data_IF_124521376057
#
_entry.id   IF_124521376057
#
_cell.length_a   1.000
_cell.length_b   1.000
_cell.length_c   1.000
_cell.angle_alpha   90.00
_cell.angle_beta   90.00
_cell.angle_gamma   90.00
#
_symmetry.space_group_name_H-M   'P 1'
#
loop_
_entity.id
_entity.type
_entity.pdbx_description
1 polymer ?
#
# COMPACT_ATOMS: atom_id res chain seq x y z
N UNK A 1 34.63 -45.25 -27.13
CA UNK A 1 34.08 -44.35 -27.93
C UNK A 1 32.20 -44.04 -27.54
N UNK A 2 32.66 -42.73 -26.70
CA UNK A 2 31.98 -41.28 -27.15
C UNK A 2 30.34 -41.40 -27.08
N UNK A 3 30.09 -40.42 -26.48
CA UNK A 3 30.06 -39.10 -26.11
C UNK A 3 29.82 -38.73 -24.53
N UNK A 4 30.61 -37.31 -23.92
CA UNK A 4 29.76 -36.05 -22.99
C UNK A 4 28.80 -35.53 -23.90
N UNK A 5 27.72 -35.17 -23.55
CA UNK A 5 27.33 -33.82 -23.85
C UNK A 5 26.21 -33.79 -22.32
N UNK A 6 26.58 -33.15 -21.14
CA UNK A 6 26.58 -31.96 -20.65
C UNK A 6 26.05 -30.60 -21.47
N UNK A 7 25.25 -29.92 -21.20
CA UNK A 7 24.53 -28.48 -21.27
C UNK A 7 22.73 -29.21 -21.75
N UNK A 8 21.66 -28.26 -21.57
CA UNK A 8 21.57 -26.89 -20.80
C UNK A 8 20.94 -26.88 -20.10
N UNK A 9 21.45 -26.12 -18.82
CA UNK A 9 20.60 -25.17 -17.83
C UNK A 9 20.13 -23.84 -19.05
N UNK A 10 18.73 -23.49 -19.22
CA UNK A 10 18.44 -22.20 -20.19
C UNK A 10 16.94 -22.10 -19.68
N UNK A 11 16.39 -20.83 -19.04
CA UNK A 11 15.20 -20.20 -18.91
C UNK A 11 14.41 -20.91 -17.47
N UNK A 12 14.40 -19.35 -16.45
CA UNK A 12 13.46 -18.33 -16.65
C UNK A 12 14.91 -17.65 -15.23
N UNK A 13 15.73 -17.26 -15.55
CA UNK A 13 16.15 -16.26 -14.45
C UNK A 13 15.79 -14.68 -14.09
N UNK A 14 14.58 -14.75 -14.33
CA UNK A 14 14.16 -13.03 -14.20
C UNK A 14 14.73 -12.50 -12.81
N UNK A 15 15.22 -11.20 -12.66
CA UNK A 15 15.69 -10.37 -11.40
C UNK A 15 13.88 -9.99 -11.50
N UNK A 16 12.99 -10.78 -10.50
CA UNK A 16 12.20 -10.23 -10.00
C UNK A 16 12.34 -9.17 -9.40
N UNK A 17 12.62 -7.82 -9.29
CA UNK A 17 12.91 -6.43 -8.42
C UNK A 17 12.49 -6.55 -7.43
N UNK A 18 13.79 -6.55 -6.45
CA UNK A 18 14.21 -5.92 -5.06
C UNK A 18 13.06 -4.28 -4.57
N UNK A 19 11.76 -4.33 -5.28
CA UNK A 19 11.70 -2.77 -5.32
C UNK A 19 10.40 -2.26 -4.93
N UNK A 20 9.34 -3.21 -4.23
CA UNK A 20 8.55 -2.75 -3.24
C UNK A 20 8.43 -3.46 -1.99
N UNK A 21 8.81 -4.16 -1.66
CA UNK A 21 8.94 -5.17 -0.41
C UNK A 21 8.23 -4.51 0.47
N UNK A 22 6.69 -5.24 0.61
CA UNK A 22 6.07 -5.24 2.15
C UNK A 22 5.02 -3.52 1.19
N UNK A 23 5.08 -3.10 0.17
CA UNK A 23 3.37 -2.72 -0.29
C UNK A 23 2.78 -3.66 -1.27
N UNK A 24 1.47 -3.30 -1.29
CA UNK A 24 0.57 -4.25 -1.58
C UNK A 24 -0.37 -3.50 -2.29
N UNK A 25 -0.71 -3.31 -3.97
CA UNK A 25 -1.82 -2.93 -3.84
C UNK A 25 -2.39 -4.00 -5.47
N UNK A 26 -3.65 -3.38 -5.81
CA UNK A 26 -4.46 -4.50 -6.32
C UNK A 26 -4.91 -3.83 -7.42
N UNK A 27 -4.91 -4.21 -9.10
CA UNK A 27 -5.62 -3.16 -9.83
C UNK A 27 -7.43 -3.96 -9.94
N UNK A 28 -7.96 -2.51 -9.80
CA UNK A 28 -9.51 -2.60 -9.94
C UNK A 28 -9.90 -1.25 -10.84
N UNK A 29 -10.86 -1.97 -11.68
CA UNK A 29 -11.23 -1.61 -12.60
C UNK A 29 -12.60 -0.59 -12.04
N UNK A 30 -12.59 0.73 -12.28
CA UNK A 30 -13.65 1.71 -11.97
C UNK A 30 -14.11 2.81 -12.90
N UNK A 31 -15.73 2.74 -12.93
CA UNK A 31 -15.92 3.67 -13.93
C UNK A 31 -15.69 5.04 -13.72
N UNK A 32 -15.47 6.13 -14.42
CA UNK A 32 -15.52 7.20 -14.91
C UNK A 32 -16.79 8.02 -14.51
N UNK A 33 -16.59 9.16 -13.29
CA UNK A 33 -18.57 9.13 -13.30
C UNK A 33 -18.91 10.30 -14.23
N UNK A 34 -17.74 10.60 -15.19
CA UNK A 34 -17.87 12.02 -16.16
C UNK A 34 -18.25 11.29 -17.14
N UNK A 35 -17.41 10.26 -17.93
CA UNK A 35 -17.32 9.68 -19.02
C UNK A 35 -17.90 8.42 -19.15
N UNK A 36 -18.27 7.80 -18.12
CA UNK A 36 -18.47 6.11 -17.96
C UNK A 36 -17.75 5.42 -18.59
N UNK A 37 -16.63 6.05 -18.84
CA UNK A 37 -15.54 4.63 -19.04
C UNK A 37 -14.88 3.90 -17.95
N UNK A 38 -14.81 2.47 -17.94
CA UNK A 38 -14.13 2.25 -17.49
C UNK A 38 -12.52 1.88 -17.57
N UNK A 39 -12.16 2.82 -16.55
CA UNK A 39 -10.98 2.88 -16.17
C UNK A 39 -10.18 1.88 -15.36
N UNK A 40 -8.66 1.23 -15.43
CA UNK A 40 -7.99 0.72 -14.12
C UNK A 40 -7.02 1.49 -13.38
N UNK A 41 -7.53 1.71 -12.32
CA UNK A 41 -6.62 2.25 -11.40
C UNK A 41 -5.77 0.97 -10.29
N UNK A 42 -4.85 1.32 -9.79
CA UNK A 42 -3.68 0.98 -9.09
C UNK A 42 -4.38 1.22 -7.50
N UNK A 43 -4.73 -0.09 -7.20
CA UNK A 43 -5.55 0.78 -5.73
C UNK A 43 -4.59 -0.48 -4.54
N UNK A 44 -4.17 1.06 -3.38
CA UNK A 44 -3.24 1.00 -2.74
C UNK A 44 -3.67 0.34 -1.45
N UNK A 45 -3.90 -0.61 -0.77
CA UNK A 45 -4.06 -1.35 0.82
C UNK A 45 -2.45 -1.25 1.79
N UNK A 46 -1.34 -1.45 1.33
CA UNK A 46 -0.41 -1.79 2.40
C UNK A 46 0.44 -1.14 1.44
N UNK A 47 1.14 0.61 2.03
CA UNK A 47 2.49 1.31 1.75
C UNK A 47 3.30 1.30 2.38
N UNK A 48 4.42 0.72 2.01
CA UNK A 48 5.56 0.93 3.05
C UNK A 48 6.19 2.23 2.56
N UNK A 49 6.38 3.19 4.15
CA UNK A 49 7.31 4.72 3.61
C UNK A 49 8.45 4.68 2.78
N UNK A 50 9.31 3.42 3.67
CA UNK A 50 10.64 3.37 3.23
C UNK A 50 10.94 3.12 1.82
N UNK A 51 10.04 2.22 0.87
CA UNK A 51 10.36 1.89 -0.64
C UNK A 51 9.06 3.05 -1.18
N UNK A 52 8.23 3.85 -0.73
CA UNK A 52 7.51 4.56 -1.11
C UNK A 52 6.48 5.87 -1.10
N UNK A 53 8.04 6.85 -1.04
CA UNK A 53 7.95 8.07 -0.23
C UNK A 53 7.17 9.23 -1.61
N UNK A 54 7.01 8.42 -2.80
CA UNK A 54 5.89 9.54 -3.34
C UNK A 54 4.31 9.32 -3.08
N UNK A 55 4.29 8.04 -2.59
CA UNK A 55 2.48 7.85 -2.09
C UNK A 55 2.34 8.77 -0.44
N UNK A 56 3.22 8.54 -0.39
CA UNK A 56 3.26 9.10 1.08
C UNK A 56 3.31 10.66 0.99
N UNK A 57 3.84 11.02 0.04
CA UNK A 57 3.38 12.53 -0.72
C UNK A 57 2.13 13.01 -1.09
N UNK A 58 1.12 11.83 -2.02
CA UNK A 58 0.04 11.88 -2.28
C UNK A 58 -0.34 11.59 -1.02
N UNK A 59 -0.32 11.19 -0.49
CA UNK A 59 -1.41 11.22 1.20
C UNK A 59 -1.41 12.40 1.65
N UNK A 60 -0.44 13.16 1.84
CA UNK A 60 -0.17 14.55 2.35
C UNK A 60 -0.91 15.73 1.53
N UNK A 61 -0.58 15.33 0.11
CA UNK A 61 -1.16 16.82 -0.44
C UNK A 61 -2.56 16.26 -1.17
N UNK A 62 -3.41 15.21 -0.49
CA UNK A 62 -4.86 14.71 -0.36
C UNK A 62 -5.10 14.55 -1.92
N UNK A 63 -4.01 14.05 -2.54
CA UNK A 63 -3.94 13.32 -4.00
C UNK A 63 -3.90 11.77 -4.45
N UNK A 64 -3.46 10.82 -3.47
CA UNK A 64 -3.85 9.83 -3.29
C UNK A 64 -5.51 9.12 -3.64
N UNK A 65 -6.06 9.88 -2.90
CA UNK A 65 -7.55 9.39 -3.45
C UNK A 65 -7.91 9.62 -4.83
N UNK A 66 -7.28 10.01 -5.78
CA UNK A 66 -7.69 10.53 -7.19
C UNK A 66 -6.78 10.06 -7.83
N UNK A 67 -7.75 9.81 -8.88
CA UNK A 67 -6.98 9.46 -10.31
C UNK A 67 -6.96 10.26 -11.24
N UNK A 68 -6.40 11.05 -12.48
CA UNK A 68 -6.56 11.85 -13.57
C UNK A 68 -7.93 10.31 -14.76
N UNK A 69 -9.00 10.60 -14.98
CA UNK A 69 -9.12 9.87 -16.27
C UNK A 69 -8.47 10.31 -17.71
N UNK A 70 -8.19 9.03 -18.32
CA UNK A 70 -6.95 9.14 -19.43
C UNK A 70 -8.10 9.58 -20.65
N UNK A 71 -9.47 9.81 -20.48
CA UNK A 71 -9.87 9.50 -21.60
C UNK A 71 -10.87 11.43 -21.42
N UNK A 72 -11.25 11.90 -20.13
CA UNK A 72 -11.67 12.74 -20.37
C UNK A 72 -10.82 14.16 -19.34
N UNK A 73 -9.42 13.32 -18.94
CA UNK A 73 -9.06 14.44 -17.84
C UNK A 73 -9.06 14.39 -16.46
N UNK A 74 -10.80 14.39 -15.92
CA UNK A 74 -11.48 14.29 -14.98
C UNK A 74 -10.96 13.87 -13.68
N UNK A 75 -10.58 13.98 -12.52
CA UNK A 75 -10.66 13.29 -11.30
C UNK A 75 -11.43 12.34 -10.72
N UNK A 76 -11.11 10.91 -10.87
CA UNK A 76 -11.52 9.96 -10.31
C UNK A 76 -11.72 9.61 -9.17
N UNK A 77 -12.84 9.94 -8.00
CA UNK A 77 -12.06 9.64 -7.13
C UNK A 77 -11.84 7.98 -6.52
N UNK A 78 -10.82 7.39 -5.99
CA UNK A 78 -10.57 6.35 -5.57
C UNK A 78 -11.63 5.60 -4.70
N UNK A 79 -11.63 3.95 -4.87
CA UNK A 79 -12.42 3.35 -3.93
C UNK A 79 -12.16 3.84 -2.74
N UNK A 80 -13.33 3.55 -1.64
CA UNK A 80 -12.94 3.88 -0.23
C UNK A 80 -12.74 2.49 0.00
N UNK A 81 -11.43 2.61 1.16
CA UNK A 81 -11.14 1.21 1.16
C UNK A 81 -10.01 1.77 2.40
N UNK A 82 -9.47 0.66 3.03
CA UNK A 82 -8.81 0.93 4.32
C UNK A 82 -7.42 1.26 3.72
N UNK A 83 -6.73 1.82 4.48
CA UNK A 83 -4.60 1.92 3.67
C UNK A 83 -3.97 1.74 5.28
N UNK A 84 -2.98 0.13 5.04
CA UNK A 84 -1.96 0.19 5.91
C UNK A 84 -0.62 0.64 5.53
N UNK A 85 -0.07 1.61 6.60
CA UNK A 85 1.28 2.39 6.09
C UNK A 85 2.21 1.93 7.31
N UNK A 86 3.39 1.11 6.55
CA UNK A 86 4.19 0.24 7.37
C UNK A 86 5.25 1.78 7.29
N UNK A 87 5.98 2.03 8.41
CA UNK A 87 6.89 2.80 9.01
C UNK A 87 8.30 2.12 9.99
N UNK A 88 9.04 1.37 8.62
CA UNK A 88 10.09 0.76 9.54
C UNK A 88 10.74 1.68 10.41
N UNK A 89 11.08 1.42 11.73
CA UNK A 89 12.28 2.19 12.66
C UNK A 89 11.22 3.40 13.40
N UNK A 90 10.19 3.52 13.25
CA UNK A 90 9.23 4.51 13.92
C UNK A 90 8.82 3.82 15.16
N UNK A 91 8.79 4.82 16.07
CA UNK A 91 7.83 4.41 17.35
C UNK A 91 6.63 3.71 17.00
N UNK A 92 5.91 3.73 16.26
CA UNK A 92 4.73 3.59 15.63
C UNK A 92 4.65 2.74 14.12
N UNK A 93 5.17 1.90 13.90
CA UNK A 93 6.08 1.45 13.01
C UNK A 93 4.50 0.72 11.95
N UNK A 94 3.55 0.88 12.79
CA UNK A 94 1.99 0.90 11.56
C UNK A 94 1.27 1.46 12.20
N UNK A 95 0.68 2.06 10.85
CA UNK A 95 -0.20 3.40 10.88
C UNK A 95 -1.59 2.74 9.96
N UNK A 96 -2.49 2.20 10.75
CA UNK A 96 -4.21 2.10 9.89
C UNK A 96 -4.72 2.98 10.08
N UNK A 97 -5.45 3.22 8.63
CA UNK A 97 -6.28 3.99 8.51
C UNK A 97 -7.85 3.50 7.84
N UNK A 98 -8.68 3.41 8.09
CA UNK A 98 -10.02 2.68 8.02
C UNK A 98 -10.48 3.00 6.53
N UNK A 99 -11.35 2.09 5.59
CA UNK A 99 -12.78 3.09 4.83
C UNK A 99 -13.30 4.20 5.65
N UNK A 100 -13.40 5.20 4.88
CA UNK A 100 -14.81 6.09 5.43
C UNK A 100 -16.40 5.08 5.37
N UNK A 101 -16.45 4.51 4.75
CA UNK A 101 -17.93 3.96 4.45
C UNK A 101 -18.10 2.57 5.33
N UNK A 102 -16.93 1.97 5.78
CA UNK A 102 -17.11 0.71 6.44
C UNK A 102 -17.40 1.11 7.82
N UNK A 103 -18.60 1.32 8.44
CA UNK A 103 -19.09 1.77 9.97
C UNK A 103 -19.05 0.37 11.00
N UNK A 104 -18.98 -0.37 10.59
CA UNK A 104 -19.25 -2.02 11.50
C UNK A 104 -17.53 -1.82 12.07
N UNK A 105 -17.43 -2.14 13.51
CA UNK A 105 -16.15 -1.67 14.02
C UNK A 105 -15.36 -3.44 13.74
N UNK A 106 -16.56 -4.52 13.64
CA UNK A 106 -15.70 -5.46 13.32
C UNK A 106 -15.24 -5.64 11.98
N UNK A 107 -16.17 -5.34 10.69
CA UNK A 107 -15.65 -5.40 9.98
C UNK A 107 -13.80 -4.49 9.77
N UNK A 108 -13.71 -3.44 10.17
CA UNK A 108 -12.67 -2.75 10.34
C UNK A 108 -11.33 -3.87 11.03
N UNK A 109 -12.12 -4.46 12.26
CA UNK A 109 -10.85 -4.91 12.52
C UNK A 109 -10.52 -6.24 11.96
N UNK A 110 -11.64 -7.25 11.18
CA UNK A 110 -11.04 -8.03 10.12
C UNK A 110 -10.29 -7.64 9.00
N UNK A 111 -10.92 -6.52 8.56
CA UNK A 111 -9.67 -5.89 7.37
C UNK A 111 -8.48 -5.74 8.16
N UNK A 112 -8.06 -4.85 9.12
CA UNK A 112 -6.61 -4.87 9.81
C UNK A 112 -6.14 -5.84 10.21
N UNK A 113 -6.87 -7.17 10.36
CA UNK A 113 -5.82 -8.11 10.98
C UNK A 113 -5.42 -8.91 9.39
N UNK A 114 -6.34 -9.01 8.21
CA UNK A 114 -5.98 -9.36 7.16
C UNK A 114 -4.81 -8.91 6.29
N UNK A 115 -5.04 -7.40 6.70
CA UNK A 115 -3.79 -6.58 5.92
C UNK A 115 -2.58 -6.35 7.00
N UNK A 116 -2.69 -6.83 8.45
CA UNK A 116 -1.22 -7.11 8.70
C UNK A 116 -0.73 -8.83 8.71
N UNK A 117 -1.33 -9.36 8.83
CA UNK A 117 -1.31 -11.15 8.23
C UNK A 117 -0.28 -11.08 6.85
N UNK A 118 -1.06 -10.30 5.86
CA UNK A 118 -0.21 -10.06 4.66
C UNK A 118 0.82 -9.57 4.65
N UNK A 119 0.64 -8.49 5.43
CA UNK A 119 2.24 -7.50 5.59
C UNK A 119 3.65 -9.37 6.31
N UNK A 120 3.10 -9.12 7.56
CA UNK A 120 4.07 -10.44 8.66
C UNK A 120 4.30 -11.46 7.08
N UNK A 121 3.72 -11.78 6.13
CA UNK A 121 4.30 -12.88 5.60
C UNK A 121 5.20 -12.51 4.50
N UNK A 122 4.06 -11.10 4.14
CA UNK A 122 6.03 -10.41 3.16
C UNK A 122 6.93 -10.13 3.68
N UNK A 123 6.89 -9.87 5.17
CA UNK A 123 8.54 -9.75 5.75
C UNK A 123 8.78 -11.08 6.23
N UNK A 124 8.36 -12.39 5.86
CA UNK A 124 9.23 -13.34 6.49
C UNK A 124 8.99 -13.61 8.25
N UNK A 125 8.47 -12.36 9.22
CA UNK A 125 8.78 -12.23 10.02
C UNK A 125 7.49 -13.70 11.09
N UNK A 126 7.87 -14.01 12.04
CA UNK A 126 7.12 -14.80 12.85
C UNK A 126 6.89 -14.14 14.40
N UNK A 127 7.36 -13.10 14.47
CA UNK A 127 7.21 -12.12 15.66
C UNK A 127 6.10 -10.60 15.58
N UNK A 128 5.16 -11.02 15.90
CA UNK A 128 3.64 -10.13 15.41
C UNK A 128 3.50 -9.21 17.29
N UNK A 129 4.54 -9.19 18.23
CA UNK A 129 4.64 -8.69 19.43
C UNK A 129 4.75 -7.00 19.44
N UNK A 130 5.89 -6.75 17.96
CA UNK A 130 5.58 -5.60 18.06
C UNK A 130 4.97 -4.77 16.86
N UNK A 131 4.13 -5.43 16.37
CA UNK A 131 2.78 -4.38 15.84
C UNK A 131 1.45 -4.81 16.06
N UNK A 132 1.59 -5.37 17.07
CA UNK A 132 0.26 -5.30 18.43
C UNK A 132 0.62 -4.36 19.09
N UNK A 133 2.17 -3.98 19.90
CA UNK A 133 2.43 -3.06 20.39
C UNK A 133 2.54 -1.57 19.85
N UNK A 134 2.99 -1.84 18.43
CA UNK A 134 3.37 -0.68 17.37
C UNK A 134 2.14 0.10 16.45
N UNK A 135 1.12 -0.44 16.63
CA UNK A 135 -0.24 -0.54 15.71
C UNK A 135 -1.14 0.93 16.19
N UNK A 136 -0.92 2.10 15.51
CA UNK A 136 -1.99 2.88 15.72
C UNK A 136 -3.12 3.06 14.71
N UNK A 137 -4.29 2.98 14.83
CA UNK A 137 -5.47 3.35 14.27
C UNK A 137 -5.55 4.71 14.18
N UNK A 138 -6.08 5.27 13.20
CA UNK A 138 -5.61 6.76 12.59
C UNK A 138 -6.83 7.00 11.84
N UNK A 139 -7.56 8.27 11.64
CA UNK A 139 -8.35 8.94 10.69
C UNK A 139 -7.67 9.40 9.43
N UNK A 140 -8.03 9.42 8.24
CA UNK A 140 -7.31 10.07 7.38
C UNK A 140 -6.78 11.07 7.24
N UNK A 141 -7.84 12.60 8.31
CA UNK A 141 -7.01 13.75 8.11
C UNK A 141 -6.37 13.86 9.53
N UNK A 142 -6.08 12.88 10.09
CA UNK A 142 -4.77 12.51 11.15
C UNK A 142 -3.38 12.07 10.47
N UNK A 143 -3.61 11.30 9.20
CA UNK A 143 -1.77 10.96 8.77
C UNK A 143 -1.92 12.25 7.60
N UNK A 144 -2.12 13.30 7.54
CA UNK A 144 -2.22 14.44 7.05
C UNK A 144 -1.58 15.19 8.00
N UNK A 145 -1.91 15.22 9.40
CA UNK A 145 -0.89 15.75 10.46
C UNK A 145 -0.15 15.24 11.15
N UNK A 146 0.31 13.84 11.30
CA UNK A 146 1.08 13.00 11.02
C UNK A 146 2.70 13.33 10.51
N UNK A 147 2.34 13.15 8.80
CA UNK A 147 3.39 13.92 8.22
C UNK A 147 3.69 14.78 7.69
N UNK A 148 2.52 16.15 8.06
CA UNK A 148 3.06 17.66 8.05
C UNK A 148 3.73 18.08 8.87
N UNK A 149 3.64 17.53 10.28
CA UNK A 149 4.18 17.67 11.58
C UNK A 149 6.01 17.02 11.39
N UNK A 150 5.76 15.57 10.62
CA UNK A 150 7.19 15.22 9.88
C UNK A 150 8.28 15.97 9.76
N UNK A 151 7.64 17.10 8.25
CA UNK A 151 8.63 17.93 7.81
C UNK A 151 8.93 19.07 8.94
N UNK A 152 8.60 19.68 9.96
CA UNK A 152 9.18 20.30 10.99
C UNK A 152 10.35 19.95 11.82
N UNK A 153 10.38 18.90 11.76
CA UNK A 153 11.51 18.22 12.85
C UNK A 153 13.05 17.79 11.94
N UNK A 154 13.44 18.30 10.70
CA UNK A 154 14.32 18.09 10.09
C UNK A 154 15.42 20.04 10.10
N UNK A 155 15.12 20.47 11.31
CA UNK A 155 16.03 21.32 10.97
C UNK A 155 17.08 21.51 12.27
#
# INVERSE_FOLDING_TARGET
MMSEIDQEDTQNNSPKKRSLEHSYSKFTDVECPHCHQSVRVNVWWIVDQSTQPDLIQKIVEGSFKTHPCPKCTQLIPEVDQPLLIYRPRQQQPLLFAPALKTTLAEDQTHTLQHLVQHLLETLDSSDDDWIMEGLKRIRWNQLLMIYSEAELSFE
#
